data_IF_362488297769
#
_entry.id   IF_362488297769
#
_cell.length_a   1.000
_cell.length_b   1.000
_cell.length_c   1.000
_cell.angle_alpha   90.00
_cell.angle_beta   90.00
_cell.angle_gamma   90.00
#
_symmetry.space_group_name_H-M   'P 1'
#
loop_
_entity.id
_entity.type
_entity.pdbx_description
1 polymer ?
#
# COMPACT_ATOMS: atom_id res chain seq x y z
N UNK A 1 -4.50 -6.26 0.18
CA UNK A 1 -3.80 -6.62 -1.57
C UNK A 1 -2.72 -5.88 -0.56
N UNK A 2 -1.50 -6.34 -1.09
CA UNK A 2 -0.08 -5.86 -0.67
C UNK A 2 0.74 -5.19 -1.85
N UNK A 3 0.20 -4.11 -2.08
CA UNK A 3 1.00 -3.49 -3.23
C UNK A 3 2.18 -3.07 -3.22
N UNK A 4 3.11 -3.65 -2.70
CA UNK A 4 4.78 -3.75 -2.48
C UNK A 4 5.06 -4.86 -2.44
N UNK A 5 4.79 -6.25 -2.90
CA UNK A 5 5.22 -7.46 -2.43
C UNK A 5 6.24 -8.02 -2.56
N UNK A 6 7.16 -7.84 -3.29
CA UNK A 6 8.35 -8.02 -3.08
C UNK A 6 8.25 -9.71 -3.48
N UNK A 7 9.14 -10.38 -2.15
CA UNK A 7 8.74 -11.80 -2.41
C UNK A 7 7.67 -12.44 -1.85
N UNK A 8 6.67 -11.55 -1.41
CA UNK A 8 5.59 -11.89 -1.13
C UNK A 8 5.13 -12.38 0.74
N UNK A 9 6.38 -11.47 1.48
CA UNK A 9 6.40 -11.71 3.09
C UNK A 9 5.29 -11.76 3.79
N UNK A 10 4.42 -10.69 3.41
CA UNK A 10 3.31 -9.76 4.26
C UNK A 10 1.71 -11.32 3.59
N UNK A 11 1.63 -11.76 2.55
CA UNK A 11 0.76 -12.82 1.78
C UNK A 11 1.56 -14.11 2.98
N UNK A 12 2.45 -14.39 2.56
CA UNK A 12 3.00 -15.88 3.61
C UNK A 12 2.81 -15.44 5.21
N UNK A 13 2.77 -14.35 5.53
CA UNK A 13 2.66 -13.87 7.24
C UNK A 13 1.26 -14.62 7.61
N UNK A 14 0.60 -14.31 6.34
CA UNK A 14 -0.91 -14.27 6.99
C UNK A 14 -1.98 -15.25 6.41
N UNK A 15 -1.06 -16.72 5.67
CA UNK A 15 -1.55 -17.47 5.13
C UNK A 15 -2.50 -18.25 5.79
N UNK A 16 -2.45 -18.43 7.52
CA UNK A 16 -3.36 -19.46 8.02
C UNK A 16 -4.75 -18.62 8.46
N UNK A 17 -4.83 -17.15 7.95
CA UNK A 17 -6.13 -16.88 8.38
C UNK A 17 -7.09 -16.82 6.96
N UNK A 18 -8.37 -17.10 7.23
CA UNK A 18 -8.84 -16.82 5.87
C UNK A 18 -9.41 -15.83 4.83
N UNK A 19 -7.94 -15.15 4.73
CA UNK A 19 -8.23 -14.28 3.44
C UNK A 19 -7.29 -14.36 2.23
N UNK A 20 -7.81 -13.83 1.13
CA UNK A 20 -6.61 -14.05 0.82
C UNK A 20 -5.99 -12.40 -0.10
N UNK A 21 -4.98 -12.70 -0.77
CA UNK A 21 -3.61 -11.48 -0.94
C UNK A 21 -3.59 -11.40 -2.27
N UNK A 22 -3.99 -10.19 -3.12
CA UNK A 22 -3.03 -9.70 -4.07
C UNK A 22 -1.85 -8.93 -4.02
N UNK A 23 -1.02 -9.82 -4.69
CA UNK A 23 0.37 -9.72 -4.04
C UNK A 23 0.92 -8.91 -5.53
N UNK A 24 0.84 -7.40 -5.67
CA UNK A 24 1.22 -6.47 -6.76
C UNK A 24 2.73 -6.27 -6.47
N UNK A 25 3.88 -6.77 -7.80
CA UNK A 25 5.00 -6.29 -7.87
C UNK A 25 5.50 -5.36 -8.32
N UNK A 26 5.89 -4.08 -8.24
CA UNK A 26 5.73 -3.20 -9.10
C UNK A 26 6.60 -3.05 -10.64
N UNK A 27 6.32 -2.12 -11.64
CA UNK A 27 6.83 -2.26 -12.94
C UNK A 27 8.24 -2.26 -12.67
N UNK A 28 8.76 -1.11 -11.93
CA UNK A 28 10.38 -0.31 -11.79
C UNK A 28 11.27 -1.20 -11.01
N UNK A 29 10.49 -2.51 -10.36
CA UNK A 29 11.23 -3.80 -9.01
C UNK A 29 11.54 -4.50 -9.94
N UNK A 30 12.66 -5.04 -9.12
CA UNK A 30 13.00 -6.04 -9.52
C UNK A 30 11.88 -7.65 -9.67
N UNK A 31 11.72 -8.54 -11.15
CA UNK A 31 10.99 -9.27 -11.11
C UNK A 31 10.83 -10.48 -9.98
N UNK A 32 10.08 -10.56 -9.73
CA UNK A 32 9.76 -11.42 -8.47
C UNK A 32 8.70 -12.03 -8.37
N UNK A 33 7.46 -12.03 -9.64
CA UNK A 33 6.57 -12.54 -9.59
C UNK A 33 6.92 -14.08 -10.54
N UNK A 34 7.60 -14.47 -10.63
CA UNK A 34 7.71 -16.29 -10.50
C UNK A 34 7.77 -16.48 -9.42
N UNK A 35 8.88 -15.81 -8.78
CA UNK A 35 9.14 -16.50 -7.43
C UNK A 35 7.74 -16.04 -6.28
N UNK A 36 6.71 -15.68 -6.34
CA UNK A 36 5.75 -15.61 -5.99
C UNK A 36 4.79 -16.49 -6.01
N UNK A 37 4.68 -16.74 -7.42
CA UNK A 37 3.75 -18.37 -8.40
C UNK A 37 4.41 -19.71 -7.63
N UNK A 38 6.06 -19.85 -7.59
CA UNK A 38 6.37 -20.50 -7.02
C UNK A 38 5.92 -21.45 -6.17
N UNK A 39 5.39 -20.09 -4.83
CA UNK A 39 4.92 -19.86 -3.43
C UNK A 39 3.29 -20.48 -3.42
N UNK A 40 2.68 -20.59 -4.94
CA UNK A 40 1.46 -20.67 -4.84
C UNK A 40 0.90 -19.42 -4.20
N UNK A 41 1.61 -18.37 -4.07
CA UNK A 41 0.78 -16.85 -4.39
C UNK A 41 -0.31 -16.31 -5.43
N UNK A 42 -0.79 -16.11 -5.26
CA UNK A 42 -1.82 -15.16 -6.49
C UNK A 42 -0.86 -13.50 -6.34
N UNK A 43 -0.43 -12.76 -7.49
CA UNK A 43 -0.11 -11.68 -7.77
C UNK A 43 -0.02 -11.15 -9.49
N UNK A 44 0.86 -9.74 -9.47
CA UNK A 44 0.52 -9.49 -10.84
C UNK A 44 1.47 -8.42 -11.12
N UNK A 45 2.13 -7.52 -12.30
CA UNK A 45 2.91 -6.61 -12.52
C UNK A 45 2.04 -5.28 -12.60
N UNK A 46 2.29 -4.46 -12.18
CA UNK A 46 1.10 -3.24 -11.94
C UNK A 46 2.52 -1.79 -11.73
N UNK A 47 1.72 -1.33 -13.14
CA UNK A 47 2.32 0.18 -12.34
C UNK A 47 1.20 1.25 -11.28
N UNK A 48 2.15 1.30 -10.43
CA UNK A 48 0.92 2.35 -9.45
C UNK A 48 0.84 4.19 -10.31
N UNK A 49 1.38 4.19 -11.39
CA UNK A 49 1.57 5.82 -11.92
C UNK A 49 0.05 5.76 -12.57
N UNK A 50 0.00 4.12 -12.98
CA UNK A 50 -1.98 3.75 -13.64
C UNK A 50 -2.42 3.50 -12.88
N UNK A 51 -4.12 3.30 -13.42
CA UNK A 51 -5.14 2.91 -12.83
C UNK A 51 -4.86 1.32 -12.06
N UNK A 52 -5.35 0.81 -11.62
CA UNK A 52 -5.23 -0.52 -11.17
C UNK A 52 -6.64 -1.36 -11.63
N UNK A 53 -5.84 -2.40 -12.56
CA UNK A 53 -7.37 -2.72 -13.51
C UNK A 53 -8.41 -3.57 -12.25
N UNK A 54 -9.31 -3.30 -11.50
CA UNK A 54 -10.25 -3.60 -10.35
C UNK A 54 -11.11 -2.68 -10.18
N UNK A 55 -12.45 -3.09 -9.54
CA UNK A 55 -13.72 -2.59 -9.45
C UNK A 55 -13.31 -1.46 -8.26
N UNK A 56 -14.04 -0.44 -8.33
CA UNK A 56 -14.18 0.69 -7.15
C UNK A 56 -14.41 -0.24 -5.60
N UNK A 57 -14.14 -0.14 -4.64
CA UNK A 57 -14.05 -0.79 -3.06
C UNK A 57 -14.10 -2.44 -3.73
N UNK A 58 -12.89 -2.71 -3.94
CA UNK A 58 -12.79 -3.95 -4.00
C UNK A 58 -12.18 -4.71 -2.63
N UNK A 59 -11.36 -3.99 -1.90
CA UNK A 59 -10.43 -4.40 -0.94
C UNK A 59 -10.85 -4.03 0.38
N UNK A 60 -10.82 -4.84 1.21
CA UNK A 60 -11.28 -4.55 2.80
C UNK A 60 -9.94 -4.04 3.58
N UNK A 61 -8.87 -4.20 3.08
CA UNK A 61 -7.10 -3.94 3.42
C UNK A 61 -6.38 -3.97 2.58
N UNK A 62 -5.52 -3.47 2.70
CA UNK A 62 -4.07 -2.62 1.94
C UNK A 62 -3.01 -2.28 2.64
N UNK A 63 -2.03 -3.16 2.54
CA UNK A 63 -0.96 -2.87 2.92
C UNK A 63 -0.36 -2.22 1.68
N UNK A 64 1.10 -1.07 2.66
CA UNK A 64 2.25 -0.82 1.18
C UNK A 64 3.05 -0.65 2.51
N UNK A 65 3.96 -1.55 1.85
CA UNK A 65 5.48 -0.86 2.52
C UNK A 65 6.66 0.05 1.81
N UNK A 66 7.28 0.74 1.84
CA UNK A 66 7.68 2.30 1.32
C UNK A 66 6.70 2.68 -0.01
N UNK A 67 5.78 3.56 0.25
CA UNK A 67 4.58 3.91 -0.70
C UNK A 67 5.62 4.97 -1.66
N UNK A 68 6.54 5.63 -0.53
CA UNK A 68 7.06 6.64 -1.99
C UNK A 68 8.09 6.18 -3.02
N UNK A 69 8.61 4.92 -2.55
CA UNK A 69 9.39 4.32 -3.81
C UNK A 69 8.48 3.84 -4.64
N UNK A 70 7.22 3.33 -4.77
CA UNK A 70 5.80 3.46 -5.96
C UNK A 70 6.04 4.41 -6.98
N UNK A 71 6.19 5.79 -6.32
CA UNK A 71 5.94 7.12 -6.92
C UNK A 71 7.15 8.10 -7.47
N UNK A 72 8.65 7.12 -7.30
CA UNK A 72 9.64 7.89 -7.82
C UNK A 72 10.19 6.66 -8.26
N UNK A 73 11.15 7.16 -9.11
CA UNK A 73 12.12 6.78 -9.79
C UNK A 73 13.56 6.35 -8.58
N UNK A 74 13.91 4.61 -8.70
CA UNK A 74 15.04 4.34 -7.93
C UNK A 74 16.51 5.29 -8.30
N UNK A 75 17.25 5.96 -8.00
CA UNK A 75 18.50 6.91 -8.03
C UNK A 75 17.74 8.48 -8.75
N UNK A 76 16.70 8.36 -8.76
CA UNK A 76 16.32 9.82 -9.66
C UNK A 76 15.63 10.46 -8.88
N UNK A 77 15.64 12.11 -8.52
CA UNK A 77 15.03 13.22 -7.94
C UNK A 77 13.63 13.55 -8.72
N UNK A 78 13.14 13.12 -9.34
CA UNK A 78 11.89 13.17 -10.47
C UNK A 78 11.20 12.27 -9.64
N UNK A 79 9.62 12.58 -9.62
CA UNK A 79 8.53 11.92 -9.86
C UNK A 79 8.07 11.18 -10.91
N UNK A 80 7.83 9.91 -10.94
CA UNK A 80 7.41 9.03 -11.72
C UNK A 80 5.60 9.59 -12.13
N UNK A 81 4.68 9.48 -10.84
CA UNK A 81 3.55 10.08 -10.59
C UNK A 81 3.72 10.64 -9.27
N UNK A 82 2.18 11.09 -8.92
CA UNK A 82 1.97 12.13 -7.68
C UNK A 82 1.74 11.30 -6.92
N UNK A 83 1.64 11.60 -5.62
CA UNK A 83 1.40 10.69 -4.46
C UNK A 83 -0.10 10.79 -4.20
N UNK A 84 -0.24 12.30 -4.53
CA UNK A 84 -2.02 12.32 -4.25
C UNK A 84 -2.60 11.35 -5.28
N UNK A 85 -2.20 11.37 -6.31
CA UNK A 85 -3.04 9.97 -7.69
C UNK A 85 -2.95 8.95 -7.21
N UNK A 86 -1.61 8.63 -6.37
CA UNK A 86 -1.81 7.34 -5.83
C UNK A 86 -2.84 6.88 -4.66
N UNK A 87 -2.50 8.08 -3.46
CA UNK A 87 -3.67 8.36 -2.81
C UNK A 87 -5.23 8.09 -2.74
N UNK A 88 -5.25 8.45 -3.89
CA UNK A 88 -7.02 8.78 -4.70
C UNK A 88 -7.52 7.51 -5.13
N UNK A 89 -5.74 6.66 -5.81
CA UNK A 89 -6.56 5.26 -6.28
C UNK A 89 -6.78 4.14 -5.22
N UNK A 90 -5.64 4.46 -4.36
CA UNK A 90 -6.09 3.21 -3.37
C UNK A 90 -7.59 4.09 -2.54
N UNK A 91 -7.82 5.16 -2.35
CA UNK A 91 -9.48 5.21 -2.04
C UNK A 91 -10.23 4.85 -2.96
N UNK A 92 -9.60 4.71 -4.47
CA UNK A 92 -11.00 4.29 -5.15
C UNK A 92 -11.08 2.70 -4.92
N UNK A 93 -10.40 2.24 -5.09
CA UNK A 93 -10.16 0.51 -4.31
C UNK A 93 -10.71 0.00 -3.34
N UNK A 94 -10.12 1.26 -2.28
CA UNK A 94 -10.59 0.29 -0.79
C UNK A 94 -12.17 -0.09 -0.82
N UNK A 95 -13.03 -0.55 0.30
CA UNK A 95 -14.09 -0.29 0.61
C UNK A 95 -14.09 0.58 1.55
N UNK A 96 -15.47 1.27 2.09
CA UNK A 96 -15.84 2.06 2.66
C UNK A 96 -15.00 1.16 4.34
N UNK A 97 -15.02 1.66 5.39
CA UNK A 97 -14.31 0.98 6.49
C UNK A 97 -13.15 0.39 6.52
N UNK A 98 -12.62 0.17 5.30
CA UNK A 98 -11.40 -0.69 5.37
C UNK A 98 -10.27 0.21 5.40
N UNK A 99 -9.36 -0.76 5.77
CA UNK A 99 -8.21 -0.02 6.35
C UNK A 99 -7.06 -0.58 5.62
N UNK A 100 -6.41 0.64 5.71
CA UNK A 100 -4.55 0.88 4.87
C UNK A 100 -3.72 0.75 5.99
N UNK A 101 -2.29 -0.29 5.80
CA UNK A 101 -1.67 0.18 6.79
C UNK A 101 -0.16 0.44 6.19
N UNK A 102 0.35 1.59 6.05
CA UNK A 102 1.61 2.11 5.08
C UNK A 102 2.88 2.25 6.23
N UNK A 103 3.44 1.39 5.89
CA UNK A 103 5.37 1.74 6.18
C UNK A 103 6.03 2.24 6.16
N UNK A 104 6.52 3.49 6.26
CA UNK A 104 7.76 4.39 5.46
C UNK A 104 8.59 5.11 6.51
N UNK A 105 9.44 6.17 5.95
CA UNK A 105 9.99 6.85 6.64
C UNK A 105 9.31 8.03 7.43
N UNK A 106 9.71 8.68 8.37
CA UNK A 106 9.00 9.83 9.08
C UNK A 106 7.91 11.05 8.41
N UNK A 107 8.70 11.39 7.44
CA UNK A 107 8.48 12.22 6.58
C UNK A 107 7.55 11.61 5.89
N UNK A 108 7.89 10.69 5.02
CA UNK A 108 7.14 10.20 4.01
C UNK A 108 5.63 9.99 4.49
N UNK A 109 5.24 9.19 6.12
CA UNK A 109 4.49 9.24 6.87
C UNK A 109 3.52 10.77 7.12
N UNK A 110 4.62 11.32 7.19
CA UNK A 110 3.60 12.84 7.45
C UNK A 110 3.43 13.59 6.97
N UNK A 111 3.51 13.31 5.17
CA UNK A 111 2.90 13.81 4.25
C UNK A 111 1.74 12.71 3.56
N UNK A 112 1.86 11.60 3.80
CA UNK A 112 0.82 10.47 4.06
C UNK A 112 -0.79 11.11 4.72
N UNK A 113 -0.30 11.05 5.57
CA UNK A 113 -1.39 11.91 6.97
C UNK A 113 -1.98 12.37 6.39
N UNK A 114 -1.42 13.65 5.65
CA UNK A 114 -1.87 15.10 5.01
C UNK A 114 -2.80 14.67 4.40
N UNK A 115 -2.46 13.99 3.57
CA UNK A 115 -3.55 13.34 2.05
C UNK A 115 -4.40 12.81 2.38
N UNK A 116 -4.27 11.94 3.46
CA UNK A 116 -5.15 10.47 3.89
C UNK A 116 -6.31 11.53 4.86
N UNK A 117 -5.77 12.57 5.81
CA UNK A 117 -6.94 13.63 6.30
C UNK A 117 -7.56 14.47 5.39
N UNK A 118 -7.21 14.82 4.26
CA UNK A 118 -8.05 15.66 3.14
C UNK A 118 -8.74 15.02 2.45
N UNK A 119 -8.71 13.36 2.17
CA UNK A 119 -9.43 12.61 1.41
C UNK A 119 -10.42 12.01 2.92
N UNK A 120 -10.91 12.29 4.31
CA UNK A 120 -11.63 12.29 5.16
C UNK A 120 -11.33 10.90 6.02
N UNK A 121 -10.41 10.25 5.42
CA UNK A 121 -9.57 8.64 6.27
C UNK A 121 -9.31 9.31 7.93
N UNK A 122 -9.83 8.71 8.79
CA UNK A 122 -8.90 8.83 9.99
C UNK A 122 -8.08 7.94 10.31
N UNK A 123 -6.80 8.28 10.77
CA UNK A 123 -5.40 8.22 10.57
C UNK A 123 -4.97 7.90 11.83
N UNK A 124 -4.17 7.03 12.28
CA UNK A 124 -3.10 7.02 14.03
C UNK A 124 -2.19 6.65 13.35
N UNK A 125 -0.79 7.13 13.93
CA UNK A 125 0.12 6.88 13.50
C UNK A 125 1.03 6.23 14.63
N UNK A 126 1.83 4.99 14.80
CA UNK A 126 2.49 4.24 15.59
C UNK A 126 3.77 4.48 15.19
N UNK A 127 4.80 4.30 16.21
CA UNK A 127 6.14 3.68 16.51
C UNK A 127 6.23 1.95 15.99
N UNK A 128 7.59 1.62 15.23
CA UNK A 128 8.02 0.78 14.73
C UNK A 128 7.45 -0.24 15.90
N UNK A 129 8.04 -1.71 15.64
CA UNK A 129 8.35 -2.68 16.49
C UNK A 129 9.40 -2.80 16.99
N UNK A 130 9.76 -3.13 18.02
CA UNK A 130 10.50 -3.20 19.18
C UNK A 130 11.71 -3.97 18.90
N UNK A 131 12.91 -3.24 18.15
CA UNK A 131 13.95 -4.02 17.54
C UNK A 131 14.14 -4.36 16.81
N UNK A 132 13.68 -3.56 15.60
CA UNK A 132 13.59 -3.35 13.98
C UNK A 132 14.47 -2.16 14.24
N UNK A 133 15.95 -2.54 13.24
CA UNK A 133 16.70 -1.40 12.87
C UNK A 133 15.76 -0.56 11.69
N UNK A 134 16.22 1.01 11.61
CA UNK A 134 15.83 1.76 11.04
C UNK A 134 14.96 2.86 11.89
N UNK A 135 14.45 4.07 11.26
CA UNK A 135 13.74 5.14 11.97
C UNK A 135 12.18 4.79 11.21
N UNK A 136 12.13 4.48 10.65
CA UNK A 136 10.60 3.82 10.00
C UNK A 136 9.05 4.21 10.93
N UNK A 137 7.84 4.72 10.65
CA UNK A 137 6.58 4.81 11.34
C UNK A 137 5.97 4.09 10.38
N UNK A 138 4.43 4.09 10.87
CA UNK A 138 3.34 3.04 10.95
C UNK A 138 2.27 3.79 10.87
N UNK A 139 2.14 3.99 9.50
CA UNK A 139 0.60 4.50 9.86
C UNK A 139 -0.75 3.51 9.60
N UNK A 140 -1.37 3.46 10.10
CA UNK A 140 -2.65 3.06 10.47
C UNK A 140 -4.21 4.18 9.91
N UNK A 141 -5.20 4.00 8.82
CA UNK A 141 -5.45 5.00 8.36
C UNK A 141 -6.90 3.42 8.17
N UNK A 142 -8.18 4.71 8.22
CA UNK A 142 -9.39 3.73 7.97
C UNK A 142 -10.43 4.70 7.33
N UNK A 143 -10.93 4.13 6.01
CA UNK A 143 -11.60 4.83 5.17
C UNK A 143 -13.34 5.18 5.98
N UNK A 144 -13.75 6.06 6.11
CA UNK A 144 -15.02 6.94 6.85
C UNK A 144 -16.26 6.06 5.35
N UNK A 145 -17.12 5.75 6.28
CA UNK A 145 -18.17 5.70 5.44
C UNK A 145 -19.16 6.76 5.23
N UNK A 146 -19.28 7.41 3.94
CA UNK A 146 -20.08 8.60 3.56
C UNK A 146 -21.93 8.19 3.27
N UNK A 147 -22.19 8.63 4.77
CA UNK A 147 -23.44 8.71 4.94
C UNK A 147 -24.00 10.02 4.33
N UNK A 148 -24.36 9.83 3.53
CA UNK A 148 -25.50 11.12 3.20
C UNK A 148 -26.28 11.60 4.00
N UNK A 149 -25.78 13.20 4.89
CA UNK A 149 -26.52 13.28 6.54
C UNK A 149 -27.31 14.69 5.32
#
# INVERSE_FOLDING_TARGET
>A
MDMNAFFGGFAAAIRSDPVWVMNVVPSHKPATLAALYDRGLIGVYHDWCEPFSTYPRSYDFIHVSGIESLVRYPGFDKSRCNLVDLMVEMDRILRPEGTVVIRDHPEVIERVNRIARAIRWTTTIHEKEAGSQGREKILVATKSFWKLH
#
